data_IF_234613101532
#
_entry.id   IF_234613101532
#
_cell.length_a   1.000
_cell.length_b   1.000
_cell.length_c   1.000
_cell.angle_alpha   90.00
_cell.angle_beta   90.00
_cell.angle_gamma   90.00
#
_symmetry.space_group_name_H-M   'P 1'
#
loop_
_entity.id
_entity.type
_entity.pdbx_description
1 polymer ?
#
# COMPACT_ATOMS: atom_id res chain seq x y z
N UNK A 1 -27.98 -0.74 -37.46
CA UNK A 1 -26.49 -1.35 -37.09
C UNK A 1 -26.00 -2.06 -35.71
N UNK A 2 -25.36 -2.89 -36.37
CA UNK A 2 -24.63 -3.95 -35.30
C UNK A 2 -24.00 -2.99 -34.17
N UNK A 3 -24.13 -3.28 -32.83
CA UNK A 3 -23.21 -2.70 -31.48
C UNK A 3 -23.20 -3.98 -30.91
N UNK A 4 -21.65 -3.81 -30.28
CA UNK A 4 -20.87 -4.44 -29.28
C UNK A 4 -20.34 -4.08 -28.06
N UNK A 5 -20.40 -4.74 -27.32
CA UNK A 5 -19.67 -4.26 -26.23
C UNK A 5 -18.50 -4.30 -25.96
N UNK A 6 -17.33 -3.40 -25.92
CA UNK A 6 -15.78 -3.04 -26.03
C UNK A 6 -15.82 -4.19 -25.08
N UNK A 7 -14.41 -5.28 -25.18
CA UNK A 7 -13.93 -5.88 -24.40
C UNK A 7 -12.84 -5.15 -23.13
N UNK A 8 -12.39 -3.50 -23.23
CA UNK A 8 -11.19 -3.25 -22.73
C UNK A 8 -11.77 -1.85 -22.27
N UNK A 9 -13.31 -1.71 -22.74
CA UNK A 9 -13.84 -0.23 -22.23
C UNK A 9 -15.13 -0.59 -21.67
N UNK A 10 -15.87 -1.39 -22.04
CA UNK A 10 -16.98 -1.60 -21.29
C UNK A 10 -18.01 -0.97 -21.97
N UNK A 11 -17.82 0.09 -23.23
CA UNK A 11 -18.67 0.82 -23.63
C UNK A 11 -19.33 -0.13 -25.07
N UNK A 12 -20.73 0.23 -25.08
CA UNK A 12 -21.58 -0.40 -26.09
C UNK A 12 -21.20 0.58 -27.49
N UNK A 13 -21.11 0.09 -28.35
CA UNK A 13 -20.25 0.71 -29.67
C UNK A 13 -20.54 0.25 -30.85
N UNK A 14 -20.86 0.98 -31.69
CA UNK A 14 -21.23 0.68 -33.38
C UNK A 14 -20.46 -0.28 -33.73
N UNK A 15 -20.28 -0.93 -34.98
CA UNK A 15 -19.60 -1.65 -35.44
C UNK A 15 -18.22 -0.82 -36.12
N UNK A 16 -18.40 0.71 -36.52
CA UNK A 16 -17.87 1.13 -37.02
C UNK A 16 -16.63 1.58 -35.86
N UNK A 17 -16.85 1.21 -34.79
CA UNK A 17 -15.53 1.71 -33.41
C UNK A 17 -14.57 0.76 -33.56
N UNK A 18 -14.72 -0.14 -34.52
CA UNK A 18 -14.01 -1.28 -34.63
C UNK A 18 -13.05 -1.64 -35.58
N UNK A 19 -12.10 -2.16 -35.96
CA UNK A 19 -11.35 -2.63 -36.90
C UNK A 19 -11.76 -3.87 -37.50
N UNK A 20 -12.06 -4.45 -38.49
CA UNK A 20 -12.25 -5.79 -38.88
C UNK A 20 -11.55 -6.85 -38.30
N UNK A 21 -10.62 -6.80 -38.01
CA UNK A 21 -9.78 -7.72 -37.07
C UNK A 21 -10.12 -7.60 -35.67
N UNK A 22 -10.59 -6.62 -34.90
CA UNK A 22 -11.52 -6.80 -34.34
C UNK A 22 -13.02 -7.53 -33.89
N UNK A 23 -13.75 -6.93 -34.71
CA UNK A 23 -14.79 -7.15 -34.86
C UNK A 23 -15.07 -9.00 -35.45
N UNK A 24 -14.25 -9.32 -36.20
CA UNK A 24 -14.04 -10.80 -36.06
C UNK A 24 -13.89 -11.32 -35.01
N UNK A 25 -12.79 -11.19 -33.82
CA UNK A 25 -12.67 -11.94 -32.53
C UNK A 25 -14.41 -12.19 -31.77
N UNK A 26 -15.87 -11.73 -32.07
CA UNK A 26 -16.51 -12.08 -31.28
C UNK A 26 -16.96 -11.05 -30.10
N UNK A 27 -18.14 -11.30 -30.07
CA UNK A 27 -18.57 -10.68 -28.44
C UNK A 27 -17.52 -11.11 -27.42
N UNK A 28 -17.58 -10.14 -26.45
CA UNK A 28 -15.95 -10.38 -25.39
C UNK A 28 -14.61 -9.79 -25.36
N UNK A 29 -14.56 -10.48 -26.65
CA UNK A 29 -12.91 -10.15 -27.40
C UNK A 29 -12.80 -9.04 -27.94
N UNK A 30 -13.78 -8.39 -28.46
CA UNK A 30 -13.50 -7.79 -29.37
C UNK A 30 -13.24 -6.17 -28.41
N UNK A 31 -11.97 -5.06 -29.12
CA UNK A 31 -11.89 -4.19 -28.68
C UNK A 31 -11.82 -2.69 -29.70
N UNK A 32 -12.28 -1.94 -29.22
CA UNK A 32 -12.94 -0.22 -30.00
C UNK A 32 -11.81 -0.07 -30.60
N UNK A 33 -11.23 0.56 -31.56
CA UNK A 33 -10.53 1.42 -32.35
C UNK A 33 -9.71 2.37 -31.10
N UNK A 34 -9.80 2.99 -30.59
CA UNK A 34 -9.75 3.41 -29.39
C UNK A 34 -9.17 3.01 -28.26
N UNK A 35 -9.37 2.06 -28.04
CA UNK A 35 -8.76 0.72 -27.16
C UNK A 35 -7.42 0.02 -27.70
N UNK A 36 -7.39 0.49 -29.13
CA UNK A 36 -6.35 -0.49 -29.89
C UNK A 36 -5.22 0.16 -30.14
N UNK A 37 -5.52 1.80 -30.64
CA UNK A 37 -4.56 2.46 -30.99
C UNK A 37 -4.46 3.54 -29.71
N UNK A 38 -5.23 3.39 -28.95
CA UNK A 38 -4.43 4.27 -28.20
C UNK A 38 -5.16 5.83 -28.01
N UNK A 39 -6.24 5.77 -28.21
CA UNK A 39 -6.81 7.46 -28.31
C UNK A 39 -5.91 8.21 -27.04
N UNK A 40 -5.13 9.13 -27.46
CA UNK A 40 -4.27 10.20 -26.89
C UNK A 40 -5.34 11.21 -25.86
N UNK A 41 -6.35 10.89 -25.76
CA UNK A 41 -7.40 11.90 -25.45
C UNK A 41 -7.59 10.48 -24.07
N UNK A 42 -6.35 10.32 -23.00
CA UNK A 42 -6.82 9.99 -21.75
C UNK A 42 -6.89 10.99 -20.97
N UNK A 43 -7.93 11.00 -20.60
CA UNK A 43 -9.02 11.78 -19.63
C UNK A 43 -7.33 11.47 -18.43
N UNK A 44 -6.61 12.36 -17.86
CA UNK A 44 -6.02 12.32 -16.58
C UNK A 44 -7.15 11.53 -15.41
N UNK A 45 -6.66 10.41 -15.08
CA UNK A 45 -7.21 10.33 -13.59
C UNK A 45 -7.21 10.92 -12.33
N UNK A 46 -8.47 11.58 -11.62
CA UNK A 46 -8.23 12.43 -10.79
C UNK A 46 -7.46 11.64 -9.39
N UNK A 47 -6.53 12.43 -9.11
CA UNK A 47 -5.76 12.02 -8.03
C UNK A 47 -6.68 11.40 -7.02
N UNK A 48 -8.23 12.13 -6.53
CA UNK A 48 -8.86 12.01 -5.53
C UNK A 48 -9.61 10.22 -6.29
N UNK A 49 -9.78 9.92 -7.22
CA UNK A 49 -10.08 8.56 -7.06
C UNK A 49 -9.44 7.58 -6.91
N UNK A 50 -8.05 7.64 -7.15
CA UNK A 50 -7.05 7.09 -6.38
C UNK A 50 -7.32 7.02 -4.74
N UNK A 51 -6.61 8.34 -4.23
CA UNK A 51 -6.88 7.96 -2.71
C UNK A 51 -8.34 7.50 -2.22
N UNK A 52 -8.47 6.95 -1.15
CA UNK A 52 -9.64 6.80 -0.30
C UNK A 52 -9.33 7.39 1.07
N UNK A 53 -10.04 8.54 1.25
CA UNK A 53 -10.29 9.55 2.19
C UNK A 53 -11.17 9.37 3.19
N UNK A 54 -10.67 9.77 4.49
CA UNK A 54 -11.51 9.41 5.56
C UNK A 54 -13.19 10.16 5.32
N UNK A 55 -13.11 11.39 4.50
CA UNK A 55 -14.56 12.05 4.23
C UNK A 55 -15.37 11.84 5.43
N UNK A 56 -14.85 12.25 6.83
CA UNK A 56 -15.45 12.52 7.81
C UNK A 56 -14.54 13.51 8.94
N UNK A 57 -15.32 13.83 9.86
CA UNK A 57 -14.97 14.49 11.27
C UNK A 57 -14.80 13.80 11.71
N UNK A 58 -15.40 13.29 12.45
CA UNK A 58 -16.05 11.78 14.20
C UNK A 58 -16.16 10.98 13.44
N UNK A 59 -15.44 10.08 14.25
CA UNK A 59 -15.43 8.32 14.62
C UNK A 59 -15.45 8.51 15.98
N UNK A 60 -15.91 7.01 16.36
CA UNK A 60 -16.20 6.76 17.39
C UNK A 60 -15.75 4.51 17.84
N UNK A 61 -15.11 4.99 18.69
CA UNK A 61 -14.25 3.71 18.97
C UNK A 61 -14.85 3.18 20.50
N UNK A 62 -15.24 2.03 20.84
CA UNK A 62 -15.89 1.35 22.01
C UNK A 62 -14.51 1.30 23.10
N UNK A 63 -14.49 1.43 24.25
CA UNK A 63 -13.33 1.03 25.10
C UNK A 63 -12.69 -0.34 25.10
N UNK A 64 -13.88 -1.24 24.41
CA UNK A 64 -13.42 -2.70 24.29
C UNK A 64 -12.57 -3.01 23.00
N UNK A 65 -12.81 -2.29 22.00
CA UNK A 65 -12.08 -2.11 20.69
C UNK A 65 -10.90 -1.55 20.99
N UNK A 66 -10.35 -0.85 22.01
CA UNK A 66 -9.03 0.10 22.11
C UNK A 66 -8.63 -1.08 23.24
N UNK A 67 -9.24 -1.75 24.10
CA UNK A 67 -8.34 -2.86 24.60
C UNK A 67 -7.94 -3.86 23.73
N UNK A 68 -9.22 -4.14 23.06
CA UNK A 68 -8.86 -5.14 22.20
C UNK A 68 -8.94 -5.51 20.55
N UNK A 69 -7.59 -4.44 20.32
CA UNK A 69 -7.29 -4.59 18.85
C UNK A 69 -7.80 -5.85 17.66
N UNK A 70 -8.45 -5.79 17.34
CA UNK A 70 -8.63 -6.95 16.40
C UNK A 70 -7.91 -7.32 15.68
N UNK A 71 -6.16 -6.41 15.24
CA UNK A 71 -5.46 -6.66 14.38
C UNK A 71 -4.26 -5.96 15.12
N UNK A 72 -3.24 -6.50 14.37
CA UNK A 72 -1.63 -5.83 14.50
C UNK A 72 -1.08 -6.09 13.53
N UNK A 73 -0.26 -4.94 12.88
CA UNK A 73 0.88 -5.23 12.25
C UNK A 73 2.28 -5.20 12.74
N UNK A 74 3.34 -4.95 12.37
CA UNK A 74 4.50 -4.79 12.98
C UNK A 74 4.86 -3.90 14.08
N UNK A 75 4.21 -2.97 14.11
CA UNK A 75 4.29 -1.81 14.58
C UNK A 75 3.27 -0.83 15.39
N UNK A 76 2.34 -1.68 14.75
CA UNK A 76 0.87 -1.12 15.58
C UNK A 76 -0.38 -1.93 15.45
N UNK A 77 -0.82 -1.28 16.65
CA UNK A 77 -2.31 -1.98 17.13
C UNK A 77 -3.54 -1.71 16.12
N UNK A 78 -4.63 -2.14 15.60
CA UNK A 78 -5.30 -1.60 14.85
C UNK A 78 -6.87 -2.13 15.80
N UNK A 79 -7.86 -0.50 16.09
CA UNK A 79 -8.89 -1.01 15.97
C UNK A 79 -9.88 -0.41 15.19
N UNK A 80 -11.35 -1.30 15.42
CA UNK A 80 -12.10 -0.87 14.69
C UNK A 80 -13.07 0.01 15.41
N UNK A 81 -13.55 0.70 14.24
CA UNK A 81 -14.89 2.15 14.93
C UNK A 81 -15.31 2.21 14.06
N UNK A 82 -16.30 3.30 14.20
CA UNK A 82 -17.23 4.10 13.26
C UNK A 82 -17.44 5.53 12.87
N UNK A 83 -17.59 6.09 11.64
CA UNK A 83 -17.83 6.97 11.28
C UNK A 83 -18.95 7.44 11.85
N UNK A 84 -18.93 9.03 12.50
CA UNK A 84 -20.28 9.65 13.29
C UNK A 84 -20.94 10.61 12.53
N UNK A 85 -20.03 11.45 11.54
CA UNK A 85 -19.85 12.89 10.58
C UNK A 85 -19.72 12.07 9.87
N UNK A 86 -20.29 13.41 8.91
CA UNK A 86 -19.80 13.11 7.30
C UNK A 86 -20.56 12.50 5.95
N UNK A 87 -19.54 12.14 4.93
CA UNK A 87 -20.33 11.40 3.38
C UNK A 87 -20.03 10.50 3.96
N UNK A 88 -19.31 9.92 5.15
CA UNK A 88 -19.02 8.25 5.58
C UNK A 88 -19.90 7.83 7.12
N UNK A 89 -20.69 8.90 7.13
CA UNK A 89 -21.28 8.48 8.66
C UNK A 89 -22.16 7.03 8.26
N UNK A 90 -21.82 6.30 9.56
CA UNK A 90 -22.46 4.95 9.88
C UNK A 90 -21.58 4.16 9.09
N UNK A 91 -20.48 4.32 8.24
CA UNK A 91 -19.79 3.39 7.83
C UNK A 91 -18.48 2.57 8.79
N UNK A 92 -17.89 1.77 8.77
CA UNK A 92 -16.60 1.35 9.60
C UNK A 92 -15.41 1.96 8.68
N UNK A 93 -14.39 2.10 10.03
CA UNK A 93 -13.21 2.86 9.98
C UNK A 93 -12.37 1.96 10.83
N UNK A 94 -11.07 2.37 10.99
CA UNK A 94 -10.05 1.75 11.65
C UNK A 94 -8.97 3.18 12.56
N UNK A 95 -8.75 3.01 13.54
CA UNK A 95 -7.75 3.75 14.33
C UNK A 95 -6.67 2.76 14.25
N UNK A 96 -5.30 3.04 13.82
CA UNK A 96 -4.05 2.45 14.11
C UNK A 96 -2.74 3.11 15.47
N UNK A 97 -2.21 2.87 16.20
CA UNK A 97 -1.66 3.47 17.11
C UNK A 97 0.37 2.45 17.32
N UNK A 98 0.86 2.96 17.82
CA UNK A 98 2.18 2.27 18.02
C UNK A 98 1.44 1.15 19.13
N UNK A 99 2.56 -0.03 19.00
CA UNK A 99 2.64 -0.94 20.00
C UNK A 99 3.18 -0.46 21.12
N UNK A 100 4.01 0.15 21.40
CA UNK A 100 5.20 0.91 22.38
C UNK A 100 4.68 2.02 22.40
N UNK A 101 4.55 2.89 23.37
CA UNK A 101 4.44 4.49 24.12
C UNK A 101 2.99 5.03 23.25
N UNK A 102 3.14 6.23 23.61
CA UNK A 102 1.69 6.94 23.19
C UNK A 102 2.16 7.96 22.45
N UNK A 103 1.92 8.47 21.20
CA UNK A 103 2.26 9.61 20.41
C UNK A 103 1.21 10.63 20.75
N UNK A 104 1.66 12.61 21.25
CA UNK A 104 1.14 13.33 20.99
C UNK A 104 1.08 14.56 20.26
N UNK A 105 2.50 14.16 19.04
CA UNK A 105 2.87 14.86 18.36
C UNK A 105 1.93 14.34 16.75
N UNK A 106 1.90 15.01 15.89
CA UNK A 106 1.45 14.97 14.64
C UNK A 106 2.15 14.49 13.27
N UNK A 107 3.55 15.03 13.84
CA UNK A 107 4.75 14.92 13.12
C UNK A 107 5.69 13.49 13.26
N UNK A 108 5.00 12.13 14.03
CA UNK A 108 5.56 11.31 14.41
C UNK A 108 5.30 10.45 12.61
N UNK A 109 3.93 10.73 12.70
CA UNK A 109 3.21 10.13 11.56
C UNK A 109 3.53 10.86 9.86
N UNK A 110 4.58 11.73 9.82
CA UNK A 110 4.93 12.64 8.74
C UNK A 110 5.64 11.52 7.59
N UNK A 111 6.17 10.51 8.00
CA UNK A 111 6.74 9.54 7.07
C UNK A 111 5.77 8.70 6.45
N UNK A 112 4.77 8.54 7.69
CA UNK A 112 4.05 7.21 6.69
C UNK A 112 2.85 8.17 6.03
N UNK A 113 2.48 9.52 6.46
CA UNK A 113 1.49 10.26 5.34
C UNK A 113 2.40 10.67 3.95
N UNK A 114 3.96 10.37 3.97
CA UNK A 114 4.42 10.83 2.21
C UNK A 114 4.48 9.70 2.08
N UNK A 115 5.02 8.63 2.64
CA UNK A 115 4.39 6.84 2.00
C UNK A 115 3.55 6.64 1.05
N UNK A 116 2.93 7.22 2.00
CA UNK A 116 0.88 7.20 1.40
C UNK A 116 0.96 8.28 0.46
N UNK A 117 0.95 9.09 0.44
CA UNK A 117 0.97 10.02 -0.88
C UNK A 117 1.80 9.89 -1.86
N UNK A 118 3.20 9.46 -1.60
CA UNK A 118 3.83 8.68 -2.90
C UNK A 118 3.50 7.51 -3.32
N UNK A 119 2.67 7.35 -2.64
CA UNK A 119 1.61 5.90 -3.26
C UNK A 119 0.55 5.88 -4.13
N UNK A 120 -0.20 7.24 -3.68
CA UNK A 120 -0.99 7.56 -4.72
C UNK A 120 -0.54 8.15 -6.02
N UNK A 121 0.45 8.98 -5.79
CA UNK A 121 1.12 9.73 -7.24
C UNK A 121 1.17 8.27 -8.12
N UNK A 122 2.06 7.36 -7.44
CA UNK A 122 2.74 6.09 -7.93
C UNK A 122 1.20 5.45 -8.64
N UNK A 123 0.09 4.68 -8.25
CA UNK A 123 -0.77 4.01 -8.14
C UNK A 123 -1.47 5.16 -9.41
N UNK A 124 -1.90 6.47 -9.01
CA UNK A 124 -2.64 7.13 -10.35
C UNK A 124 -1.80 7.05 -11.83
N UNK A 125 -0.77 7.20 -11.74
CA UNK A 125 0.18 6.64 -13.21
C UNK A 125 -0.23 5.27 -13.63
N UNK A 126 -0.30 4.05 -12.81
CA UNK A 126 -0.60 3.09 -12.92
C UNK A 126 -1.80 2.82 -13.58
N UNK A 127 -2.67 3.44 -12.41
CA UNK A 127 -4.11 3.51 -12.91
C UNK A 127 -4.62 4.08 -14.31
N UNK A 128 -3.79 4.98 -14.87
CA UNK A 128 -3.57 5.60 -16.35
C UNK A 128 -3.19 4.90 -17.18
N UNK A 129 -2.22 4.50 -16.88
CA UNK A 129 -1.60 3.36 -18.03
C UNK A 129 -2.77 2.37 -18.41
N UNK A 130 -4.06 2.09 -17.81
CA UNK A 130 -4.91 1.26 -17.81
C UNK A 130 -4.67 -0.23 -18.53
N UNK A 131 -3.59 -1.01 -17.69
CA UNK A 131 -2.97 -2.26 -17.72
C UNK A 131 -4.12 -3.24 -17.75
N UNK A 132 -5.20 -3.20 -16.51
CA UNK A 132 -6.27 -3.67 -16.18
C UNK A 132 -7.22 -2.78 -16.22
N UNK A 133 -8.43 -3.21 -15.89
CA UNK A 133 -10.03 -2.64 -16.68
C UNK A 133 -10.40 -2.35 -15.49
N UNK A 134 -10.04 -2.57 -13.96
CA UNK A 134 -10.48 -1.91 -12.58
C UNK A 134 -9.30 -0.98 -12.37
N UNK A 135 -9.79 -0.46 -11.15
CA UNK A 135 -9.27 0.86 -10.59
C UNK A 135 -8.10 0.13 -9.51
N UNK A 136 -7.06 0.42 -8.93
CA UNK A 136 -6.62 0.04 -7.48
C UNK A 136 -6.14 1.44 -6.99
N UNK A 137 -7.09 1.48 -5.57
CA UNK A 137 -6.58 2.62 -4.65
C UNK A 137 -5.99 2.32 -3.59
N UNK A 138 -5.75 2.88 -3.19
CA UNK A 138 -5.41 3.43 -1.52
C UNK A 138 -5.83 4.48 -0.59
N UNK A 139 -6.31 4.05 0.79
CA UNK A 139 -6.29 4.81 2.07
C UNK A 139 -4.95 5.59 2.28
N UNK A 140 -5.86 6.51 2.19
CA UNK A 140 -4.97 7.68 2.19
C UNK A 140 -5.08 8.20 4.34
N UNK A 141 -4.21 7.71 5.28
CA UNK A 141 -4.45 8.05 6.34
C UNK A 141 -4.51 9.80 6.89
N UNK A 142 -4.99 9.95 7.65
CA UNK A 142 -5.19 11.46 8.57
C UNK A 142 -4.56 11.24 9.93
N UNK A 143 -3.84 11.87 10.92
CA UNK A 143 -3.84 12.35 12.01
C UNK A 143 -4.90 12.47 12.95
N UNK A 144 -5.43 11.91 13.60
CA UNK A 144 -6.74 12.15 14.57
C UNK A 144 -6.15 12.16 15.87
N UNK A 145 -6.55 13.06 16.58
CA UNK A 145 -6.50 13.20 18.10
C UNK A 145 -7.67 12.82 18.98
N UNK A 146 -7.62 11.93 19.76
CA UNK A 146 -8.77 11.99 20.91
C UNK A 146 -8.81 13.07 21.97
N UNK A 147 -10.58 13.42 22.11
CA UNK A 147 -11.21 14.12 22.38
C UNK A 147 -10.91 14.06 23.63
N UNK A 148 -11.20 15.25 24.50
CA UNK A 148 -10.84 15.18 26.29
C UNK A 148 -11.73 14.52 26.90
N UNK A 149 -12.97 14.25 26.77
CA UNK A 149 -13.77 13.32 27.04
C UNK A 149 -13.15 11.23 26.86
N UNK A 150 -12.38 11.09 26.10
CA UNK A 150 -11.89 10.38 26.05
C UNK A 150 -10.69 9.88 27.32
N UNK A 151 -10.58 8.02 27.76
CA UNK A 151 -9.08 8.30 28.43
C UNK A 151 -8.08 8.29 27.59
N UNK A 152 -8.09 8.21 26.56
CA UNK A 152 -6.96 8.76 25.67
C UNK A 152 -6.55 9.85 25.17
N UNK A 153 -7.34 10.87 25.59
CA UNK A 153 -7.43 12.48 25.31
C UNK A 153 -5.96 12.62 25.12
N UNK A 154 -6.07 13.28 24.07
CA UNK A 154 -4.49 13.59 23.17
C UNK A 154 -4.00 13.21 22.54
N UNK A 155 -3.94 11.93 22.79
CA UNK A 155 -3.43 10.80 22.12
C UNK A 155 -3.69 10.83 20.61
N UNK A 156 -2.74 10.83 19.66
CA UNK A 156 -2.49 10.98 18.37
C UNK A 156 -2.61 9.60 17.39
N UNK A 157 -3.25 9.01 16.50
CA UNK A 157 -4.13 7.75 15.85
C UNK A 157 -4.09 8.35 14.87
N UNK A 158 -3.95 7.21 13.22
CA UNK A 158 -3.13 7.44 12.38
C UNK A 158 -5.32 6.80 12.16
N UNK A 159 -5.83 7.19 11.45
CA UNK A 159 -7.28 7.09 11.10
C UNK A 159 -7.47 6.81 9.78
N UNK A 160 -8.46 5.98 9.26
CA UNK A 160 -8.76 5.56 7.71
C UNK A 160 -9.81 5.03 7.63
N UNK A 161 -10.80 4.94 6.81
CA UNK A 161 -11.88 3.76 6.35
C UNK A 161 -10.81 2.22 6.25
N UNK A 162 -12.39 1.12 7.04
CA UNK A 162 -11.91 0.28 7.05
C UNK A 162 -12.34 -0.73 5.67
N UNK A 163 -11.22 -1.51 5.68
CA UNK A 163 -11.24 -2.44 4.37
C UNK A 163 -11.54 -3.83 5.18
N UNK A 164 -12.37 -4.63 4.24
CA UNK A 164 -13.02 -5.44 4.58
C UNK A 164 -12.39 -7.12 3.64
N UNK A 165 -12.43 -8.03 3.78
CA UNK A 165 -11.94 -8.86 2.94
C UNK A 165 -10.42 -8.86 2.86
N UNK A 166 -9.60 -8.07 3.70
CA UNK A 166 -8.23 -7.91 3.64
C UNK A 166 -7.11 -9.15 3.08
N UNK A 167 -6.19 -8.87 2.00
CA UNK A 167 -5.29 -10.22 1.98
C UNK A 167 -4.16 -9.23 1.72
N UNK A 168 -3.02 -10.04 1.59
CA UNK A 168 -1.60 -9.12 1.09
C UNK A 168 -1.36 -10.15 0.17
N UNK A 169 -0.96 -9.41 -0.53
CA UNK A 169 -0.66 -9.70 -2.03
C UNK A 169 1.27 -9.84 -2.21
N UNK A 170 2.22 -8.99 -1.31
CA UNK A 170 3.40 -8.77 -1.70
C UNK A 170 3.86 -8.43 -0.36
N UNK A 171 5.43 -8.23 0.02
CA UNK A 171 6.21 -7.76 1.04
C UNK A 171 7.51 -7.23 0.39
N UNK A 172 7.57 -5.85 1.58
CA UNK A 172 9.25 -5.28 1.04
C UNK A 172 10.26 -6.02 1.20
N UNK A 173 10.24 -7.29 1.23
CA UNK A 173 11.03 -8.44 1.20
C UNK A 173 11.30 -9.58 0.61
N UNK A 174 10.60 -8.75 -0.76
CA UNK A 174 10.56 -9.70 -1.79
C UNK A 174 9.31 -11.00 -2.32
N UNK A 175 8.92 -11.17 -1.47
CA UNK A 175 7.82 -12.18 -1.04
C UNK A 175 6.30 -11.98 -1.72
N UNK A 176 5.71 -12.80 -2.35
CA UNK A 176 4.75 -12.83 -3.45
C UNK A 176 3.63 -14.25 -3.23
N UNK A 177 2.40 -13.94 -2.68
CA UNK A 177 1.58 -14.57 -2.82
C UNK A 177 0.84 -15.44 -4.18
N UNK A 178 0.91 -16.20 -4.44
CA UNK A 178 0.90 -16.60 -6.38
C UNK A 178 -0.38 -17.10 -6.13
N UNK A 179 -0.45 -17.67 -4.87
CA UNK A 179 -2.45 -18.37 -4.70
C UNK A 179 -3.76 -17.34 -5.14
N UNK A 180 -3.02 -16.12 -4.98
CA UNK A 180 -4.24 -14.89 -5.56
C UNK A 180 -4.05 -14.26 -6.60
N UNK A 181 -5.16 -14.31 -7.66
CA UNK A 181 -4.92 -13.51 -8.55
C UNK A 181 -4.36 -12.06 -8.92
N UNK A 182 -4.95 -11.15 -7.75
CA UNK A 182 -4.83 -10.28 -8.07
C UNK A 182 -2.98 -10.13 -7.59
N UNK A 183 -2.53 -10.79 -7.13
CA UNK A 183 -1.08 -11.00 -6.71
C UNK A 183 -0.26 -10.31 -7.64
N UNK A 184 -0.42 -11.26 -9.08
CA UNK A 184 0.53 -10.84 -10.46
C UNK A 184 0.17 -9.64 -10.55
N UNK A 185 -0.92 -9.24 -10.80
CA UNK A 185 -1.49 -7.94 -11.05
C UNK A 185 -0.39 -6.87 -9.65
N UNK A 186 -0.25 -6.84 -8.78
CA UNK A 186 0.56 -6.52 -7.62
C UNK A 186 2.23 -6.05 -7.97
N UNK A 187 2.49 -7.26 -8.40
CA UNK A 187 4.29 -7.30 -8.65
C UNK A 187 4.33 -6.38 -9.83
N UNK A 188 3.50 -6.60 -11.03
CA UNK A 188 3.59 -5.54 -12.01
C UNK A 188 3.47 -4.27 -11.83
N UNK A 189 2.39 -3.82 -10.71
CA UNK A 189 2.57 -2.71 -10.03
C UNK A 189 3.63 -2.25 -9.67
N UNK A 190 4.43 -3.28 -8.79
CA UNK A 190 5.70 -3.02 -8.04
C UNK A 190 6.96 -2.48 -8.74
N UNK A 191 6.87 -3.51 -10.02
CA UNK A 191 7.83 -3.31 -10.86
C UNK A 191 7.56 -2.27 -12.16
N UNK A 192 6.44 -1.54 -12.28
CA UNK A 192 6.09 -0.34 -13.09
C UNK A 192 6.34 0.80 -12.11
N UNK A 193 6.48 1.03 -10.92
CA UNK A 193 6.62 1.82 -10.02
C UNK A 193 8.06 2.40 -9.82
N UNK A 194 9.08 1.02 -10.25
CA UNK A 194 10.45 1.48 -10.85
C UNK A 194 10.76 1.67 -11.79
N UNK A 195 9.75 1.21 -13.15
CA UNK A 195 10.36 1.90 -14.14
C UNK A 195 9.74 3.19 -14.53
N UNK A 196 8.98 3.88 -13.40
CA UNK A 196 8.39 5.23 -14.04
C UNK A 196 8.87 6.37 -12.93
N UNK A 197 9.43 5.92 -12.16
CA UNK A 197 10.45 6.39 -11.13
C UNK A 197 12.18 6.97 -11.24
N UNK A 198 12.50 6.22 -12.80
CA UNK A 198 13.43 6.34 -13.45
C UNK A 198 14.52 5.72 -12.65
N UNK A 199 13.68 4.51 -12.14
CA UNK A 199 14.68 3.38 -10.98
C UNK A 199 15.24 3.74 -9.64
N UNK A 200 14.21 4.50 -9.06
CA UNK A 200 14.41 5.54 -7.67
C UNK A 200 13.50 5.16 -6.45
N UNK A 201 12.56 3.94 -7.26
CA UNK A 201 11.21 4.01 -6.27
C UNK A 201 10.66 2.21 -6.34
N UNK A 202 10.22 1.89 -5.78
CA UNK A 202 9.65 0.16 -5.33
C UNK A 202 8.35 0.20 -4.57
N UNK A 203 7.19 0.42 -5.41
CA UNK A 203 6.13 0.52 -4.07
C UNK A 203 5.58 -1.33 -4.11
N UNK A 204 5.65 -1.81 -2.88
CA UNK A 204 5.80 -3.10 -2.21
C UNK A 204 4.81 -2.81 -0.98
N UNK A 205 4.96 -4.21 -0.14
CA UNK A 205 3.77 -4.47 1.30
C UNK A 205 2.81 -4.21 0.53
N UNK A 206 2.41 -4.81 -0.17
CA UNK A 206 0.82 -4.23 -1.08
C UNK A 206 -0.20 -5.51 -0.81
N UNK A 207 -1.31 -4.41 -0.07
CA UNK A 207 -2.19 -5.07 0.71
C UNK A 207 -3.32 -4.52 1.37
N UNK A 208 -4.86 -5.32 1.15
CA UNK A 208 -6.04 -4.53 1.10
C UNK A 208 -7.19 -5.47 0.79
N UNK A 209 -8.07 -4.84 0.87
CA UNK A 209 -8.97 -5.62 -0.27
C UNK A 209 -9.55 -5.86 -1.55
N UNK A 210 -10.16 -7.07 -2.07
CA UNK A 210 -10.53 -7.08 -3.53
C UNK A 210 -12.42 -6.41 -3.30
N UNK A 211 -12.20 -5.76 -4.33
CA UNK A 211 -14.06 -5.14 -4.32
C UNK A 211 -14.36 -5.42 -6.11
N UNK A 212 -15.75 -5.49 -6.01
CA UNK A 212 -16.03 -5.45 -7.48
C UNK A 212 -15.69 -4.31 -8.76
N UNK A 213 -15.25 -3.22 -8.45
CA UNK A 213 -14.55 -1.79 -9.38
C UNK A 213 -12.97 -2.03 -8.76
N UNK A 214 -12.52 -2.95 -8.42
CA UNK A 214 -10.77 -2.88 -7.98
C UNK A 214 -10.48 -3.41 -7.07
N UNK A 215 -9.02 -3.00 -6.48
CA UNK A 215 -8.83 -2.76 -5.43
C UNK A 215 -8.19 -1.84 -4.46
N UNK A 216 -8.47 -1.99 -3.30
CA UNK A 216 -8.39 -0.73 -2.40
C UNK A 216 -6.80 -1.49 -1.12
N UNK A 217 -5.98 -0.39 -1.02
CA UNK A 217 -4.51 -1.25 -0.43
C UNK A 217 -4.49 0.01 0.54
N UNK A 218 -3.81 -0.41 1.52
CA UNK A 218 -3.37 0.11 2.81
C UNK A 218 -2.00 0.28 2.94
N UNK A 219 -1.23 0.95 4.46
CA UNK A 219 0.05 0.77 4.52
C UNK A 219 0.97 0.31 3.74
N UNK A 220 0.92 0.68 2.29
CA UNK A 220 2.14 0.52 1.63
C UNK A 220 3.26 0.77 1.65
N UNK A 221 4.54 0.32 1.40
CA UNK A 221 5.85 0.48 2.08
C UNK A 221 6.81 1.12 0.30
N UNK A 222 6.93 2.19 -0.07
CA UNK A 222 8.01 2.85 -0.54
C UNK A 222 9.22 2.96 -0.45
N UNK A 223 9.78 1.79 -1.00
CA UNK A 223 11.63 1.29 -0.86
C UNK A 223 11.92 2.37 -1.83
N UNK A 224 12.71 3.09 -1.03
CA UNK A 224 13.22 4.21 -2.23
C UNK A 224 15.39 4.03 -2.13
N UNK A 225 15.93 4.43 -3.19
CA UNK A 225 17.52 4.11 -3.45
C UNK A 225 18.31 4.60 -2.07
N UNK A 226 17.25 5.86 -1.64
CA UNK A 226 17.71 7.01 -0.34
C UNK A 226 17.19 6.61 0.80
N UNK A 227 16.65 5.63 0.77
CA UNK A 227 15.73 5.07 2.67
C UNK A 227 14.82 6.64 3.08
N UNK A 228 14.40 7.06 2.20
CA UNK A 228 13.30 8.29 2.54
C UNK A 228 11.87 8.23 3.13
N UNK A 229 11.59 7.05 3.31
CA UNK A 229 10.28 6.52 3.48
C UNK A 229 10.05 5.59 4.70
N UNK A 230 10.99 5.97 5.82
CA UNK A 230 10.75 5.29 7.12
C UNK A 230 11.54 3.97 7.67
N UNK A 231 11.51 3.27 8.02
CA UNK A 231 12.36 2.23 8.78
C UNK A 231 11.80 0.50 7.83
N UNK A 232 10.43 0.87 7.05
CA UNK A 232 10.23 -0.41 6.33
C UNK A 232 11.06 -0.01 5.08
N UNK A 233 11.22 1.15 4.36
CA UNK A 233 12.48 1.54 3.20
C UNK A 233 13.18 0.63 3.23
N UNK A 234 13.64 -0.54 2.98
CA UNK A 234 14.33 -0.94 2.81
C UNK A 234 16.09 -0.67 2.32
N UNK A 235 15.65 0.68 1.39
CA UNK A 235 16.30 1.21 0.61
C UNK A 235 17.08 0.56 -0.92
N UNK A 236 17.93 0.54 -1.48
CA UNK A 236 18.42 0.21 -2.87
C UNK A 236 18.68 -1.36 -2.32
N UNK A 237 18.70 -2.24 -1.24
CA UNK A 237 19.08 -3.41 -1.04
C UNK A 237 17.49 -3.62 -0.75
N UNK A 238 16.73 -3.35 -0.48
CA UNK A 238 14.90 -4.09 -0.78
C UNK A 238 14.82 -4.09 -2.41
N UNK A 239 15.01 -2.92 -3.12
CA UNK A 239 14.94 -2.51 -4.49
C UNK A 239 15.28 -3.84 -5.14
N UNK A 240 16.61 -4.30 -4.68
CA UNK A 240 17.26 -5.13 -5.45
C UNK A 240 16.41 -6.36 -5.16
N UNK A 241 16.39 -6.77 -3.92
CA UNK A 241 15.87 -8.35 -3.21
C UNK A 241 14.73 -8.02 -4.29
N UNK A 242 13.40 -7.10 -4.21
CA UNK A 242 12.37 -7.40 -5.21
C UNK A 242 12.54 -7.94 -6.36
N UNK A 243 13.52 -7.05 -7.03
CA UNK A 243 13.50 -7.90 -8.67
C UNK A 243 14.58 -9.33 -8.61
N UNK A 244 15.31 -9.07 -7.93
CA UNK A 244 16.12 -10.82 -7.08
C UNK A 244 14.82 -12.02 -7.03
N UNK A 245 13.66 -11.66 -6.65
CA UNK A 245 12.53 -12.61 -6.52
C UNK A 245 10.88 -12.26 -7.71
N UNK A 246 11.39 -11.15 -8.47
CA UNK A 246 10.10 -10.47 -9.32
C UNK A 246 10.41 -11.35 -10.64
N UNK A 247 9.31 -12.17 -11.36
CA UNK A 247 9.01 -12.70 -12.35
C UNK A 247 8.32 -11.89 -12.73
N UNK A 248 8.30 -11.44 -14.44
CA UNK A 248 7.96 -10.31 -15.19
C UNK A 248 6.75 -11.55 -15.60
N UNK A 249 5.24 -11.14 -15.76
CA UNK A 249 4.07 -11.37 -15.82
C UNK A 249 3.25 -11.10 -16.82
N UNK A 250 2.35 -11.19 -17.59
CA UNK A 250 1.49 -10.63 -18.82
C UNK A 250 1.00 -9.31 -18.21
N UNK A 251 0.83 -8.92 -17.08
CA UNK A 251 1.01 -7.03 -16.87
C UNK A 251 1.95 -6.47 -16.84
N UNK A 252 3.17 -6.67 -16.97
CA UNK A 252 4.66 -6.16 -17.05
C UNK A 252 4.81 -5.79 -18.84
N UNK A 253 5.16 -4.95 -18.93
CA UNK A 253 6.20 -4.60 -20.18
C UNK A 253 7.71 -4.90 -20.46
N UNK A 254 7.83 -5.65 -21.50
CA UNK A 254 9.44 -5.96 -21.95
C UNK A 254 10.38 -4.52 -22.01
N UNK A 255 9.91 -3.49 -22.16
CA UNK A 255 9.88 -2.38 -21.94
C UNK A 255 10.66 -1.88 -20.66
N UNK A 256 10.16 -1.98 -19.92
CA UNK A 256 10.37 -1.43 -18.00
C UNK A 256 11.35 -1.54 -17.68
N UNK A 257 12.07 -0.38 -17.23
CA UNK A 257 13.36 -1.16 -17.06
C UNK A 257 13.34 -1.64 -15.58
N UNK A 258 14.50 -2.13 -15.09
CA UNK A 258 15.11 -3.39 -14.45
C UNK A 258 16.43 -3.06 -13.91
N UNK A 259 16.97 -3.15 -12.57
CA UNK A 259 18.13 -3.01 -12.01
C UNK A 259 19.01 -4.77 -13.18
N UNK A 260 20.29 -4.00 -13.71
CA UNK A 260 21.17 -4.97 -14.33
C UNK A 260 21.60 -6.52 -13.43
N UNK A 261 21.69 -6.06 -12.38
CA UNK A 261 22.40 -7.64 -11.73
C UNK A 261 21.62 -7.16 -10.01
N UNK A 262 20.11 -7.99 -10.02
CA UNK A 262 19.46 -8.21 -8.71
C UNK A 262 19.86 -8.70 -8.05
N UNK A 263 19.83 -8.70 -6.21
CA UNK A 263 20.09 -9.85 -6.20
C UNK A 263 19.54 -9.72 -4.90
N UNK A 264 19.26 -10.84 -3.94
CA UNK A 264 18.75 -10.92 -2.29
C UNK A 264 19.40 -10.69 -1.51
N UNK A 265 18.96 -9.61 -0.71
CA UNK A 265 19.74 -9.08 0.47
C UNK A 265 18.69 -9.43 1.68
N UNK A 266 17.57 -9.97 1.85
CA UNK A 266 16.99 -10.00 2.78
C UNK A 266 16.00 -11.85 2.39
N UNK A 267 15.57 -11.91 3.56
CA UNK A 267 14.73 -13.56 3.02
C UNK A 267 13.33 -13.08 2.77
N UNK A 268 12.76 -13.45 1.68
CA UNK A 268 11.31 -13.38 1.90
C UNK A 268 10.34 -13.79 2.31
N UNK A 269 9.22 -12.92 2.96
CA UNK A 269 8.71 -14.00 3.99
C UNK A 269 7.68 -12.83 3.87
N UNK A 270 6.22 -13.71 4.18
CA UNK A 270 4.75 -12.74 4.51
C UNK A 270 4.64 -11.48 5.29
N UNK A 271 5.27 -11.44 6.03
CA UNK A 271 5.12 -10.13 7.42
C UNK A 271 6.65 -9.05 6.40
N UNK A 272 6.46 -7.95 7.56
CA UNK A 272 7.02 -7.10 7.32
C UNK A 272 8.65 -7.13 8.36
N UNK A 273 9.65 -8.08 7.40
CA UNK A 273 10.70 -8.21 8.36
C UNK A 273 11.87 -7.67 8.41
N UNK A 274 12.75 -7.34 8.59
CA UNK A 274 13.88 -6.84 8.57
C UNK A 274 15.32 -7.82 8.63
N UNK A 275 14.66 -8.81 8.44
CA UNK A 275 15.86 -10.42 8.76
C UNK A 275 16.58 -10.29 7.36
N UNK A 276 18.21 -9.08 7.23
CA UNK A 276 19.14 -9.44 6.20
C UNK A 276 19.93 -10.74 6.09
N UNK A 277 19.52 -11.47 5.08
CA UNK A 277 20.47 -12.28 4.95
C UNK A 277 22.15 -12.47 4.78
N UNK A 278 22.66 -12.83 6.01
CA UNK A 278 24.26 -12.36 6.09
C UNK A 278 24.70 -13.65 4.80
N UNK A 279 25.11 -12.55 4.09
CA UNK A 279 26.51 -13.17 3.51
C UNK A 279 27.46 -13.20 4.27
N UNK A 280 28.54 -14.19 3.47
CA UNK A 280 29.85 -14.08 4.11
C UNK A 280 30.87 -13.19 4.25
N UNK A 281 30.34 -12.39 3.57
CA UNK A 281 31.48 -10.57 3.30
C UNK A 281 30.65 -9.39 3.94
N UNK A 282 29.35 -9.75 4.67
CA UNK A 282 28.65 -8.29 5.06
C UNK A 282 29.26 -8.35 6.52
N UNK A 283 29.66 -7.02 7.03
CA UNK A 283 29.56 -6.60 8.57
C UNK A 283 28.38 -6.69 9.05
N UNK A 284 27.93 -7.33 10.31
CA UNK A 284 26.95 -6.91 10.83
C UNK A 284 26.38 -5.35 11.02
N UNK A 285 25.41 -5.13 10.22
CA UNK A 285 24.71 -3.84 10.04
C UNK A 285 23.97 -3.80 11.57
N UNK A 286 24.70 -3.24 12.68
CA UNK A 286 24.11 -3.17 14.04
C UNK A 286 22.53 -3.06 13.79
N UNK A 287 21.58 -3.75 14.54
CA UNK A 287 20.03 -3.27 14.54
C UNK A 287 20.27 -2.67 15.37
N UNK A 288 19.95 -0.98 15.12
CA UNK A 288 20.06 -0.47 16.56
C UNK A 288 18.54 0.18 17.04
N UNK A 289 17.84 -1.16 18.04
CA UNK A 289 16.69 -0.65 18.37
C UNK A 289 16.51 -2.27 19.22
N UNK A 290 17.39 -3.15 19.67
CA UNK A 290 17.70 -3.29 21.00
C UNK A 290 17.59 -2.76 22.68
N UNK A 291 16.53 -2.68 23.25
CA UNK A 291 16.49 -2.19 24.57
C UNK A 291 17.12 -1.38 25.20
N UNK A 292 16.95 -0.12 25.10
CA UNK A 292 17.12 0.60 26.61
C UNK A 292 16.54 -0.22 27.88
N UNK A 293 17.62 -1.37 28.34
CA UNK A 293 17.23 -1.02 29.84
C UNK A 293 17.68 -0.02 30.14
N UNK A 294 17.16 0.88 31.30
CA UNK A 294 17.42 1.46 31.81
C UNK A 294 17.64 1.14 33.09
N UNK A 295 18.82 0.75 33.69
CA UNK A 295 19.50 0.04 34.93
C UNK A 295 18.44 0.97 36.01
N UNK A 296 17.35 -0.24 36.70
CA UNK A 296 16.95 0.16 37.70
C UNK A 296 18.16 0.48 39.19
N UNK A 297 18.79 0.92 39.66
CA UNK A 297 19.49 1.89 40.37
C UNK A 297 18.09 1.58 41.46
N UNK A 298 18.56 0.38 42.38
CA UNK A 298 18.38 0.01 43.69
C UNK A 298 18.85 0.76 44.61
N UNK A 299 18.30 1.76 45.13
CA UNK A 299 18.55 2.28 46.29
C UNK A 299 18.21 1.75 47.17
N UNK A 300 19.03 0.50 47.55
CA UNK A 300 18.99 -0.07 49.04
C UNK A 300 19.60 1.10 49.87
N UNK A 301 19.00 2.48 50.80
CA UNK A 301 19.58 2.61 52.05
C UNK A 301 18.99 2.70 53.13
N UNK A 302 18.91 1.67 53.86
CA UNK A 302 18.48 1.02 54.86
C UNK A 302 20.06 1.98 56.08
N UNK A 303 19.60 2.74 56.72
CA UNK A 303 20.33 2.95 57.93
C UNK A 303 20.11 4.46 58.74
N UNK A 304 19.61 3.94 60.03
CA UNK A 304 19.61 4.94 60.90
C UNK A 304 19.37 6.08 61.68
N UNK A 305 18.22 5.89 62.87
CA UNK A 305 17.86 6.83 63.43
C UNK A 305 16.71 7.24 63.88
#
# INVERSE_FOLDING_TARGET
>A
MAYRTCAACNRQLSSDSYSRNQWSKGSGRSRCSGCVHGNTNVESIDPAQTARRNQSSRATFTHEALDNPFAAGSFRWVAKGKYTEGSRQGEACVCKWFKTGSVMEASFFATDLEASQKAVDLITKWNEERRIDRMVKVNLPEVWTFDSGSRWAGRKVLQEPFISNYQKFNSNTGWSDDSVPWARVMQALSHFTYHISGGRNVLCDLQGGIYRDGVVLTDPVVLSTSREFGPTDLGSEGISTFFAHHECNEFCSAQWRKPSNARSFYRPTAGTTMEHVTSQYSRPYMTAFSGYSVPYEDDDDDSYY
#
